data_IF_643114752517
#
_entry.id   IF_643114752517
#
_cell.length_a   1.000
_cell.length_b   1.000
_cell.length_c   1.000
_cell.angle_alpha   90.00
_cell.angle_beta   90.00
_cell.angle_gamma   90.00
#
_symmetry.space_group_name_H-M   'P 1'
#
loop_
_entity.id
_entity.type
_entity.pdbx_description
1 polymer ?
#
# COMPACT_ATOMS: atom_id res chain seq x y z
N UNK A 1 -8.39 6.10 -2.26
CA UNK A 1 -8.31 4.87 -2.75
C UNK A 1 -7.26 3.65 -2.26
N UNK A 2 -7.82 2.87 -1.55
CA UNK A 2 -7.01 1.27 -0.63
C UNK A 2 -7.46 0.26 -1.58
N UNK A 3 -6.10 -0.17 -1.56
CA UNK A 3 -5.74 -1.59 -2.45
C UNK A 3 -5.63 -3.01 -1.56
N UNK A 4 -6.00 -3.97 -1.47
CA UNK A 4 -4.83 -5.21 -0.63
C UNK A 4 -4.82 -6.08 -1.07
N UNK A 5 -3.62 -6.87 -1.39
CA UNK A 5 -3.38 -7.68 -1.72
C UNK A 5 -2.73 -8.48 -0.56
N UNK A 6 -2.81 -10.32 -1.68
CA UNK A 6 -2.13 -11.43 -0.53
C UNK A 6 -0.48 -10.85 -0.40
N UNK A 7 -0.25 -11.51 0.81
CA UNK A 7 1.32 -11.59 0.64
C UNK A 7 2.36 -12.25 0.12
N UNK A 8 1.69 -12.95 -0.59
CA UNK A 8 2.92 -13.86 -1.89
C UNK A 8 3.22 -13.20 -2.45
N UNK A 9 4.82 -13.83 -2.49
CA UNK A 9 5.84 -13.12 -3.58
C UNK A 9 5.16 -12.67 -4.75
N UNK A 10 4.81 -13.25 -5.37
CA UNK A 10 4.10 -12.34 -6.75
C UNK A 10 3.02 -11.20 -6.21
N UNK A 11 2.51 -10.99 -5.52
CA UNK A 11 1.65 -9.88 -5.39
C UNK A 11 2.39 -8.93 -4.16
N UNK A 12 1.81 -8.68 -2.99
CA UNK A 12 2.33 -7.75 -2.18
C UNK A 12 3.43 -8.60 -1.19
N UNK A 13 3.96 -9.64 -1.29
CA UNK A 13 4.95 -10.18 -0.64
C UNK A 13 6.35 -9.18 -0.09
N UNK A 14 6.63 -8.47 -1.38
CA UNK A 14 7.78 -7.63 -1.12
C UNK A 14 7.39 -6.03 -1.13
N UNK A 15 6.44 -5.69 -0.72
CA UNK A 15 5.90 -4.65 -0.54
C UNK A 15 6.43 -3.47 1.13
N UNK A 16 7.06 -4.54 1.86
CA UNK A 16 8.18 -4.37 2.64
C UNK A 16 9.48 -3.92 2.39
N UNK A 17 9.68 -4.15 1.34
CA UNK A 17 10.96 -3.67 0.49
C UNK A 17 10.64 -2.33 -0.05
N UNK A 18 9.61 -1.49 -0.02
CA UNK A 18 9.25 0.08 -0.72
C UNK A 18 9.69 1.00 0.67
N UNK A 19 10.27 1.77 -0.01
CA UNK A 19 10.47 2.77 1.23
C UNK A 19 9.96 4.51 0.66
N UNK A 20 9.75 5.42 1.51
CA UNK A 20 9.45 6.97 1.32
C UNK A 20 10.64 7.15 0.08
N UNK A 21 9.60 7.83 -1.21
CA UNK A 21 10.15 8.53 -2.32
C UNK A 21 9.88 7.62 -3.41
N UNK A 22 10.01 5.55 -3.02
CA UNK A 22 10.13 5.18 -4.56
C UNK A 22 8.60 5.52 -5.19
N UNK A 23 8.84 5.31 -6.30
CA UNK A 23 7.43 5.48 -7.23
C UNK A 23 6.74 4.81 -7.48
N UNK A 24 5.34 4.69 -7.68
CA UNK A 24 4.15 4.11 -7.93
C UNK A 24 2.89 4.09 -9.01
N UNK A 25 3.18 3.47 -9.53
CA UNK A 25 2.31 3.41 -10.68
C UNK A 25 1.10 2.61 -10.83
N UNK A 26 -0.52 3.55 -10.86
CA UNK A 26 -1.19 2.71 -10.64
C UNK A 26 -1.86 2.77 -12.71
N UNK A 27 -1.94 1.74 -13.14
CA UNK A 27 -2.38 1.46 -14.48
C UNK A 27 -3.91 0.72 -14.59
N UNK A 28 -4.57 1.46 -15.16
CA UNK A 28 -6.21 1.23 -15.17
C UNK A 28 -6.58 0.16 -16.45
N UNK A 29 -7.81 -0.40 -16.62
CA UNK A 29 -7.81 -0.93 -17.26
C UNK A 29 -7.93 -0.26 -19.12
N UNK A 30 -8.03 1.01 -18.91
CA UNK A 30 -8.58 1.76 -19.93
C UNK A 30 -7.09 2.33 -20.55
N UNK A 31 -6.06 2.26 -19.71
CA UNK A 31 -4.57 2.61 -19.93
C UNK A 31 -4.38 3.77 -19.35
N UNK A 32 -5.07 4.51 -18.58
CA UNK A 32 -4.90 5.51 -17.55
C UNK A 32 -3.67 5.50 -16.80
N UNK A 33 -2.43 6.01 -16.54
CA UNK A 33 -1.68 6.00 -15.71
C UNK A 33 -1.62 7.09 -14.40
N UNK A 34 -1.66 6.86 -13.42
CA UNK A 34 -1.35 7.45 -12.27
C UNK A 34 0.01 7.16 -11.19
N UNK A 35 0.32 8.54 -11.10
CA UNK A 35 1.55 8.25 -10.78
C UNK A 35 1.83 8.80 -9.05
N UNK A 36 1.93 8.31 -7.99
CA UNK A 36 2.56 8.25 -6.74
C UNK A 36 3.22 8.21 -6.37
N UNK A 37 4.18 8.89 -4.99
CA UNK A 37 5.39 8.21 -4.44
C UNK A 37 5.22 7.88 -2.96
N UNK A 38 5.98 6.98 -2.62
CA UNK A 38 5.19 6.25 -1.27
C UNK A 38 5.59 7.52 -0.01
N UNK A 39 4.97 7.68 0.71
CA UNK A 39 4.96 8.59 1.75
C UNK A 39 5.69 8.18 3.26
N UNK A 40 4.67 6.83 3.28
CA UNK A 40 5.62 6.59 4.49
C UNK A 40 4.63 4.85 4.44
N UNK A 41 5.54 3.85 5.25
CA UNK A 41 5.46 2.76 5.63
C UNK A 41 5.11 2.53 7.20
N UNK A 42 3.66 1.52 7.70
CA UNK A 42 3.30 1.38 8.76
C UNK A 42 2.95 0.00 8.96
N UNK A 43 2.81 -0.44 10.03
CA UNK A 43 2.79 -1.51 10.63
C UNK A 43 1.66 -1.53 11.74
N UNK A 44 0.69 -2.28 11.55
CA UNK A 44 -1.40 -2.24 11.88
C UNK A 44 -1.05 -3.33 12.58
N UNK A 45 -1.90 -3.98 13.11
CA UNK A 45 -2.48 -4.75 14.08
C UNK A 45 -3.40 -5.40 13.25
N UNK A 46 -3.69 -6.76 12.71
CA UNK A 46 -4.97 -7.50 12.13
C UNK A 46 -6.32 -6.58 12.02
N UNK A 47 -6.56 -6.12 13.42
CA UNK A 47 -8.03 -5.79 13.35
C UNK A 47 -8.02 -4.04 13.68
N UNK A 48 -6.81 -3.76 13.25
CA UNK A 48 -6.91 -2.12 13.33
C UNK A 48 -7.63 -2.00 11.92
N UNK A 49 -8.54 -2.25 11.72
CA UNK A 49 -9.53 -1.88 10.06
C UNK A 49 -9.70 -0.63 9.60
N UNK A 50 -9.63 0.25 10.75
CA UNK A 50 -10.01 1.34 10.68
C UNK A 50 -9.31 2.63 9.82
N UNK A 51 -7.92 1.67 11.22
CA UNK A 51 -6.34 2.57 10.81
C UNK A 51 -5.66 1.87 9.27
N UNK A 52 -6.15 1.23 8.75
CA UNK A 52 -5.71 0.85 7.45
C UNK A 52 -6.62 1.36 6.37
N UNK A 53 -8.04 2.11 6.53
CA UNK A 53 -8.49 3.01 5.80
C UNK A 53 -8.66 4.50 5.34
N UNK A 54 -8.36 4.67 6.84
CA UNK A 54 -8.43 6.22 7.53
C UNK A 54 -6.79 6.75 6.71
N UNK A 55 -6.83 7.98 6.53
CA UNK A 55 -5.99 9.31 6.54
C UNK A 55 -6.40 9.59 5.22
N UNK A 56 -5.98 10.68 4.99
CA UNK A 56 -6.22 11.48 3.26
C UNK A 56 -4.97 11.35 2.05
N UNK A 57 -4.58 9.84 2.67
CA UNK A 57 -3.83 9.88 1.22
C UNK A 57 -4.32 8.97 0.39
N UNK A 58 -4.40 9.52 -0.88
CA UNK A 58 -4.84 9.26 -2.44
C UNK A 58 -4.68 7.67 -2.55
N UNK A 59 -3.66 6.81 -2.13
CA UNK A 59 -3.57 5.73 -2.68
C UNK A 59 -2.99 5.11 -1.28
N UNK A 60 -3.17 4.31 -0.75
CA UNK A 60 -3.15 3.27 0.07
C UNK A 60 -2.91 1.71 -0.46
N UNK A 61 -1.75 0.81 -0.26
CA UNK A 61 -1.88 -0.67 -0.16
C UNK A 61 -1.52 -1.24 0.80
N UNK A 62 -1.79 -2.34 1.35
CA UNK A 62 -1.96 -3.26 2.43
C UNK A 62 -1.92 -4.60 1.79
N UNK A 63 -1.01 -5.50 3.03
CA UNK A 63 -0.67 -6.78 2.77
C UNK A 63 -0.74 -7.44 4.46
N UNK A 64 -0.85 -8.24 4.66
CA UNK A 64 -0.57 -9.35 5.83
C UNK A 64 1.08 -9.64 5.84
N UNK A 65 1.53 -9.51 6.95
CA UNK A 65 2.88 -9.81 7.67
C UNK A 65 2.91 -11.32 7.31
N UNK A 66 4.21 -12.16 7.61
CA UNK A 66 4.30 -13.71 7.50
C UNK A 66 3.35 -14.04 8.49
N UNK A 67 2.81 -13.92 9.42
CA UNK A 67 2.27 -14.42 10.96
C UNK A 67 0.86 -14.26 10.59
N UNK A 68 0.45 -13.15 9.71
CA UNK A 68 -0.58 -12.50 9.44
C UNK A 68 -1.58 -11.94 10.63
N UNK A 69 -0.55 -12.10 11.75
CA UNK A 69 -1.20 -10.78 12.84
C UNK A 69 -1.10 -9.30 12.81
N UNK A 70 -0.33 -9.15 11.65
CA UNK A 70 0.14 -7.59 11.05
C UNK A 70 -0.82 -7.37 10.05
N UNK A 71 -0.73 -5.95 9.62
CA UNK A 71 -0.69 -5.77 8.10
C UNK A 71 0.33 -4.33 8.23
N UNK A 72 0.90 -4.83 6.89
CA UNK A 72 2.03 -4.13 6.40
C UNK A 72 1.52 -3.10 5.31
N UNK A 73 1.16 -1.69 5.71
CA UNK A 73 0.31 -0.96 5.12
C UNK A 73 1.45 0.45 4.32
N UNK A 74 1.12 0.76 3.01
CA UNK A 74 2.05 1.87 2.15
C UNK A 74 1.12 2.55 1.91
N UNK A 75 1.50 3.90 2.41
CA UNK A 75 0.77 4.94 2.08
C UNK A 75 1.77 5.59 0.96
N UNK A 76 0.73 6.21 -0.13
CA UNK A 76 0.97 7.06 -1.06
C UNK A 76 0.37 8.12 -1.30
N UNK A 77 0.87 9.46 -2.02
CA UNK A 77 0.76 10.77 -2.21
C UNK A 77 0.77 11.10 -3.73
N UNK A 78 0.25 11.80 -4.37
CA UNK A 78 0.19 12.14 -5.69
C UNK A 78 1.51 12.53 -6.04
N UNK A 79 2.09 12.09 -7.16
CA UNK A 79 3.58 12.92 -7.54
C UNK A 79 2.98 14.06 -8.06
N UNK A 80 3.31 15.78 -8.03
CA UNK A 80 2.92 16.96 -8.51
C UNK A 80 3.80 16.54 -9.89
#
# INVERSE_FOLDING_TARGET
MVIAGHNYERHFGELTNLQPGNAVTLQTMDGQEYCYQVATLETLTSTATKEMTAGEYPLTLFTCDYSGQARITVRCQQKA
#
